data_IF_805600888135
#
_entry.id   IF_805600888135
#
_cell.length_a   1.000
_cell.length_b   1.000
_cell.length_c   1.000
_cell.angle_alpha   90.00
_cell.angle_beta   90.00
_cell.angle_gamma   90.00
#
_symmetry.space_group_name_H-M   'P 1'
#
loop_
_entity.id
_entity.type
_entity.pdbx_description
1 polymer ?
#
# COMPACT_ATOMS: atom_id res chain seq x y z
N UNK A 1 26.70 -28.58 -13.06
CA UNK A 1 25.45 -28.16 -13.52
C UNK A 1 24.67 -26.78 -13.52
N UNK A 2 24.13 -26.32 -14.16
CA UNK A 2 23.93 -24.84 -14.70
C UNK A 2 22.42 -25.00 -13.99
N UNK A 3 22.11 -24.13 -12.96
CA UNK A 3 20.83 -24.07 -12.50
C UNK A 3 20.49 -23.16 -13.17
N UNK A 4 19.48 -23.38 -14.32
CA UNK A 4 18.36 -22.87 -15.22
C UNK A 4 17.51 -21.78 -14.28
N UNK A 5 17.98 -20.85 -13.18
CA UNK A 5 16.84 -19.95 -12.37
C UNK A 5 16.02 -19.46 -13.75
N UNK A 6 14.97 -20.24 -14.34
CA UNK A 6 14.09 -19.29 -15.21
C UNK A 6 13.83 -18.28 -14.52
N UNK A 7 13.89 -16.87 -14.46
CA UNK A 7 13.24 -16.08 -14.17
C UNK A 7 11.56 -16.01 -13.87
N UNK A 8 10.86 -15.88 -12.77
CA UNK A 8 9.62 -15.76 -12.73
C UNK A 8 8.82 -15.16 -13.67
N UNK A 9 7.74 -15.85 -14.20
CA UNK A 9 6.73 -15.57 -15.17
C UNK A 9 6.73 -13.96 -15.14
N UNK A 10 6.56 -12.96 -15.79
CA UNK A 10 5.85 -12.11 -15.93
C UNK A 10 7.30 -10.85 -15.05
N UNK A 11 8.34 -11.04 -14.62
CA UNK A 11 9.41 -10.58 -14.57
C UNK A 11 9.89 -9.34 -14.78
N UNK A 12 10.47 -9.53 -16.20
CA UNK A 12 10.94 -8.91 -17.08
C UNK A 12 10.05 -7.60 -17.48
N UNK A 13 8.39 -8.22 -17.99
CA UNK A 13 7.53 -6.73 -18.07
C UNK A 13 7.49 -5.98 -16.26
N UNK A 14 7.06 -6.88 -15.72
CA UNK A 14 7.34 -5.75 -13.95
C UNK A 14 8.44 -5.02 -14.00
N UNK A 15 9.86 -5.73 -14.40
CA UNK A 15 10.91 -4.54 -14.10
C UNK A 15 10.97 -3.53 -15.05
N UNK A 16 10.19 -3.41 -16.56
CA UNK A 16 10.20 -2.40 -17.24
C UNK A 16 9.04 -1.50 -17.04
N UNK A 17 8.09 -1.87 -16.18
CA UNK A 17 6.74 -1.01 -15.51
C UNK A 17 7.91 -0.07 -14.76
N UNK A 18 8.23 -0.81 -13.86
CA UNK A 18 9.10 -0.52 -12.16
C UNK A 18 10.39 0.62 -13.06
N UNK A 19 11.03 0.15 -13.95
CA UNK A 19 11.68 1.24 -14.73
C UNK A 19 11.87 2.53 -15.36
N UNK A 20 10.74 2.42 -15.73
CA UNK A 20 9.58 3.23 -16.22
C UNK A 20 9.39 4.33 -14.88
N UNK A 21 8.53 4.00 -14.21
CA UNK A 21 8.27 4.41 -13.14
C UNK A 21 9.16 5.28 -12.46
N UNK A 22 10.37 4.63 -11.84
CA UNK A 22 11.98 5.01 -11.37
C UNK A 22 12.26 5.87 -12.02
N UNK A 23 12.62 6.05 -13.00
CA UNK A 23 13.16 7.43 -13.98
C UNK A 23 12.38 8.49 -14.17
N UNK A 24 11.38 8.45 -14.17
CA UNK A 24 10.21 9.41 -13.98
C UNK A 24 10.45 10.51 -12.74
N UNK A 25 10.73 9.35 -11.58
CA UNK A 25 11.54 10.04 -10.15
C UNK A 25 13.04 10.04 -9.92
N UNK A 26 13.56 9.89 -11.28
CA UNK A 26 15.18 10.27 -11.24
C UNK A 26 15.76 9.23 -10.56
N UNK A 27 14.88 7.82 -11.07
CA UNK A 27 15.96 6.81 -9.71
C UNK A 27 16.23 5.39 -11.13
N UNK A 28 17.62 5.72 -11.85
CA UNK A 28 17.97 5.52 -13.23
C UNK A 28 18.75 3.91 -13.13
N UNK A 29 19.03 3.00 -11.61
CA UNK A 29 19.74 2.48 -11.65
C UNK A 29 18.83 1.52 -10.48
N UNK A 30 16.92 1.11 -11.10
CA UNK A 30 16.57 0.75 -10.22
C UNK A 30 16.42 -0.94 -10.72
N UNK A 31 16.27 -1.73 -9.68
CA UNK A 31 16.63 -3.42 -9.91
C UNK A 31 15.67 -3.73 -8.94
N UNK A 32 15.44 -4.87 -8.83
CA UNK A 32 14.16 -5.88 -8.38
C UNK A 32 15.87 -6.42 -7.56
N UNK A 33 14.97 -6.96 -5.81
CA UNK A 33 16.31 -7.73 -5.23
C UNK A 33 16.07 -9.34 -5.94
N UNK A 34 16.82 -10.29 -5.34
CA UNK A 34 16.23 -11.39 -5.15
C UNK A 34 14.85 -12.26 -5.13
N UNK A 35 14.00 -11.14 -4.19
CA UNK A 35 12.46 -11.54 -3.61
C UNK A 35 11.94 -10.60 -4.23
N UNK A 36 12.32 -9.99 -5.78
CA UNK A 36 11.66 -8.94 -6.83
C UNK A 36 10.78 -7.90 -5.86
N UNK A 37 11.41 -7.76 -5.03
CA UNK A 37 11.38 -6.15 -3.90
C UNK A 37 12.43 -4.89 -4.42
N UNK A 38 11.75 -3.60 -4.87
CA UNK A 38 12.71 -2.75 -5.03
C UNK A 38 11.86 -1.01 -3.48
N UNK A 39 12.46 -0.59 -2.68
CA UNK A 39 12.08 0.51 -2.06
C UNK A 39 12.66 2.14 -2.64
N UNK A 40 12.22 2.59 -2.65
CA UNK A 40 12.84 4.51 -2.65
C UNK A 40 12.64 5.07 -1.73
N UNK A 41 12.45 4.82 -0.55
CA UNK A 41 12.00 5.08 0.76
C UNK A 41 10.54 4.94 0.80
N UNK A 42 9.87 6.48 0.57
CA UNK A 42 8.41 6.27 0.82
C UNK A 42 7.56 5.47 -0.21
N UNK A 43 7.92 5.10 -1.29
CA UNK A 43 7.25 4.18 -2.09
C UNK A 43 7.97 2.94 -2.39
N UNK A 44 7.79 2.49 -3.08
CA UNK A 44 8.49 0.90 -3.72
C UNK A 44 7.33 0.02 -4.84
N UNK A 45 7.88 -1.37 -5.13
CA UNK A 45 7.48 -1.97 -6.12
C UNK A 45 7.96 -3.47 -5.24
N UNK A 46 6.95 -4.18 -5.93
CA UNK A 46 7.32 -6.10 -5.52
C UNK A 46 6.35 -6.33 -6.96
N UNK A 47 7.05 -7.49 -7.33
CA UNK A 47 6.52 -8.03 -8.13
C UNK A 47 6.06 -9.26 -7.68
N UNK A 48 4.91 -10.02 -7.41
CA UNK A 48 4.06 -10.70 -7.31
C UNK A 48 3.54 -11.81 -8.42
N UNK A 49 4.56 -13.04 -8.70
CA UNK A 49 4.09 -14.20 -9.84
C UNK A 49 2.86 -14.70 -9.71
N UNK A 50 2.41 -14.80 -8.36
CA UNK A 50 1.62 -15.62 -8.21
C UNK A 50 -0.16 -14.92 -8.59
N UNK A 51 0.37 -13.52 -8.42
CA UNK A 51 -1.41 -12.04 -8.71
C UNK A 51 -0.89 -12.27 -10.13
N UNK A 52 0.19 -12.32 -11.31
CA UNK A 52 0.70 -12.08 -12.53
C UNK A 52 0.40 -10.40 -12.42
N UNK A 53 0.96 -9.91 -10.86
CA UNK A 53 0.94 -8.19 -11.16
C UNK A 53 2.50 -7.55 -10.65
N UNK A 54 2.47 -6.08 -10.80
CA UNK A 54 3.74 -5.56 -9.87
C UNK A 54 2.64 -5.09 -9.18
N UNK A 55 2.93 -5.19 -8.23
CA UNK A 55 2.23 -4.27 -6.61
C UNK A 55 3.24 -3.12 -5.83
N UNK A 56 2.70 -1.70 -6.20
CA UNK A 56 2.92 -0.76 -6.37
C UNK A 56 2.76 -0.21 -4.62
N UNK A 57 3.71 0.23 -3.69
CA UNK A 57 3.24 0.43 -2.14
C UNK A 57 3.58 1.66 -1.94
N UNK A 58 2.78 2.35 -1.07
CA UNK A 58 3.51 3.90 -0.39
C UNK A 58 3.16 3.67 0.82
N UNK A 59 4.31 4.48 1.61
CA UNK A 59 4.46 3.93 3.23
C UNK A 59 3.86 5.17 3.72
N UNK A 60 2.55 5.07 4.91
CA UNK A 60 1.85 5.44 5.34
C UNK A 60 2.39 5.97 7.13
N UNK A 61 2.42 4.87 7.38
CA UNK A 61 3.15 5.34 8.88
C UNK A 61 3.86 4.12 9.86
N UNK A 62 4.30 4.39 10.90
CA UNK A 62 5.27 3.40 11.59
C UNK A 62 3.93 2.76 12.92
N UNK A 63 3.87 1.24 12.82
CA UNK A 63 2.72 1.02 13.60
C UNK A 63 3.24 0.79 15.21
N UNK A 64 4.66 0.67 15.30
CA UNK A 64 4.95 0.35 16.62
C UNK A 64 6.35 0.47 17.01
N UNK A 65 6.83 0.45 18.00
CA UNK A 65 8.50 0.36 18.21
C UNK A 65 8.67 -0.54 18.78
N UNK A 66 9.76 -0.96 18.62
CA UNK A 66 10.63 -2.43 19.38
C UNK A 66 10.46 -2.61 20.37
N UNK A 67 10.09 -3.89 20.59
CA UNK A 67 9.64 -4.08 22.28
C UNK A 67 8.38 -3.91 22.43
N UNK A 68 7.33 -3.33 21.39
CA UNK A 68 6.06 -3.10 21.97
C UNK A 68 5.30 -4.14 23.02
N UNK A 69 4.63 -3.95 23.94
CA UNK A 69 3.52 -4.79 24.06
C UNK A 69 2.93 -5.93 23.50
N UNK A 70 2.32 -6.81 23.63
CA UNK A 70 1.79 -7.50 22.75
C UNK A 70 0.17 -7.01 22.64
N UNK A 71 -0.27 -6.33 23.89
CA UNK A 71 -1.36 -6.21 23.10
C UNK A 71 -1.45 -4.90 22.56
N UNK A 72 -0.37 -3.69 22.85
CA UNK A 72 -0.17 -2.78 21.85
C UNK A 72 -0.32 -3.62 20.34
N UNK A 73 0.66 -4.34 20.19
CA UNK A 73 0.86 -4.78 18.33
C UNK A 73 -0.80 -5.83 18.30
N UNK A 74 -1.16 -6.02 19.17
CA UNK A 74 -2.65 -6.44 19.01
C UNK A 74 -3.38 -5.59 18.44
N UNK A 75 -3.66 -4.37 19.17
CA UNK A 75 -3.99 -2.71 18.90
C UNK A 75 -3.99 -2.78 17.90
N UNK A 76 -2.66 -2.69 17.20
CA UNK A 76 -2.59 -2.22 16.19
C UNK A 76 -2.82 -3.04 14.11
N UNK A 77 -2.69 -4.36 15.15
CA UNK A 77 -3.47 -5.25 14.14
C UNK A 77 -4.90 -5.28 14.12
N UNK A 78 -5.61 -4.74 14.68
CA UNK A 78 -7.15 -4.57 14.85
C UNK A 78 -7.58 -3.41 14.15
N UNK A 79 -6.82 -2.16 14.02
CA UNK A 79 -6.56 -0.96 13.45
C UNK A 79 -6.30 -1.39 11.94
N UNK A 80 -5.17 -2.12 11.69
CA UNK A 80 -5.28 -2.88 10.24
C UNK A 80 -6.12 -3.17 9.26
N UNK A 81 -7.06 -4.23 10.10
CA UNK A 81 -8.13 -4.80 9.92
C UNK A 81 -9.21 -3.71 9.28
N UNK A 82 -9.72 -2.60 10.22
CA UNK A 82 -10.32 -2.16 10.27
C UNK A 82 -10.19 -1.40 9.17
N UNK A 83 -9.21 -0.45 8.97
CA UNK A 83 -8.71 0.04 7.88
C UNK A 83 -9.06 -0.39 6.20
N UNK A 84 -9.39 -1.82 6.19
CA UNK A 84 -9.35 -2.56 4.99
C UNK A 84 -11.07 -2.42 5.36
N UNK A 85 -12.09 -2.48 6.02
CA UNK A 85 -13.66 -2.54 6.31
C UNK A 85 -14.49 -1.03 5.86
N UNK A 86 -15.39 -1.23 4.79
CA UNK A 86 -15.73 -0.36 4.19
C UNK A 86 -16.47 0.74 4.99
N UNK A 87 -17.02 -0.12 6.18
CA UNK A 87 -18.07 0.36 7.36
C UNK A 87 -17.10 1.32 8.14
N UNK A 88 -15.78 1.25 8.25
CA UNK A 88 -15.22 1.84 9.28
C UNK A 88 -13.83 2.61 8.78
N UNK A 89 -13.14 1.97 7.35
CA UNK A 89 -12.12 2.22 6.53
C UNK A 89 -12.17 2.89 5.48
N UNK A 90 -13.11 2.95 5.71
CA UNK A 90 -13.91 3.17 3.97
C UNK A 90 -13.62 4.56 2.99
N UNK A 91 -12.09 4.53 2.57
CA UNK A 91 -12.11 5.62 0.96
C UNK A 91 -11.42 5.30 -0.27
N UNK A 92 -12.11 3.72 -0.65
CA UNK A 92 -12.00 2.81 -1.42
C UNK A 92 -13.26 3.45 -2.40
N UNK A 93 -12.91 4.35 -3.39
CA UNK A 93 -13.44 4.20 -4.71
C UNK A 93 -12.74 2.79 -5.59
N UNK A 94 -13.95 2.12 -5.91
CA UNK A 94 -13.10 0.51 -6.17
C UNK A 94 -12.03 0.81 -7.32
N UNK A 95 -10.71 0.61 -6.71
CA UNK A 95 -9.62 0.92 -7.70
C UNK A 95 -8.36 1.72 -6.95
N UNK A 96 -8.86 2.40 -5.70
CA UNK A 96 -7.74 3.46 -5.33
C UNK A 96 -6.44 2.64 -4.50
N UNK A 97 -6.57 1.53 -4.23
CA UNK A 97 -5.59 0.43 -3.31
C UNK A 97 -6.04 -0.23 -2.10
N UNK A 98 -5.05 -0.80 -1.27
CA UNK A 98 -5.65 -1.54 -0.21
C UNK A 98 -4.52 -0.94 1.13
N UNK A 99 -5.13 -1.37 2.57
CA UNK A 99 -4.16 -0.86 3.47
C UNK A 99 -3.36 -2.53 3.84
N UNK A 100 -2.20 -2.53 4.15
CA UNK A 100 -1.60 -3.54 4.09
C UNK A 100 -0.42 -3.35 5.67
N UNK A 101 -0.68 -4.23 6.41
CA UNK A 101 0.31 -3.80 7.67
C UNK A 101 1.40 -5.56 7.44
N UNK A 102 2.56 -4.50 7.10
CA UNK A 102 4.12 -5.44 7.26
C UNK A 102 4.37 -5.84 8.87
N UNK A 103 4.04 -6.45 9.33
CA UNK A 103 4.55 -6.86 10.61
C UNK A 103 5.69 -6.90 10.65
N UNK A 104 6.77 -7.56 9.78
CA UNK A 104 8.03 -7.51 10.58
C UNK A 104 8.64 -5.95 10.40
N UNK A 105 7.96 -5.42 9.21
CA UNK A 105 9.14 -3.82 9.16
C UNK A 105 8.16 -2.89 10.18
N UNK A 106 7.06 -3.30 11.15
CA UNK A 106 5.49 -2.84 11.93
C UNK A 106 5.53 -1.32 11.08
N UNK A 107 4.94 -1.42 9.71
CA UNK A 107 4.81 -0.55 9.11
C UNK A 107 3.66 -1.01 8.51
N UNK A 108 2.76 0.71 7.84
CA UNK A 108 1.49 0.96 7.30
C UNK A 108 2.13 1.21 6.07
N UNK A 109 1.35 0.54 5.24
CA UNK A 109 1.72 1.05 3.00
C UNK A 109 0.24 0.83 2.65
N UNK A 110 -0.18 1.38 1.92
CA UNK A 110 -1.19 1.45 0.91
C UNK A 110 -0.40 0.74 0.02
N UNK A 111 -0.89 -0.47 -0.61
CA UNK A 111 -0.90 -1.01 -1.66
C UNK A 111 -1.80 -0.44 -2.86
N UNK A 112 -1.79 -1.05 -3.83
CA UNK A 112 -2.50 -1.05 -4.91
C UNK A 112 -1.73 -2.38 -6.18
N UNK A 113 -2.51 -3.53 -6.66
CA UNK A 113 -2.42 -4.57 -7.80
C UNK A 113 -2.31 -3.68 -9.05
N UNK A 114 -0.77 -4.06 -9.96
CA UNK A 114 -0.79 -3.61 -11.56
C UNK A 114 -1.19 -5.09 -12.17
N UNK A 115 -2.10 -5.76 -12.38
CA UNK A 115 -2.23 -6.68 -13.04
C UNK A 115 -1.36 -6.47 -14.56
N UNK A 116 -0.40 -7.34 -14.55
CA UNK A 116 0.74 -6.66 -16.06
C UNK A 116 -0.13 -6.87 -16.93
N UNK A 117 -0.93 -8.35 -17.53
CA UNK A 117 -1.58 -8.64 -18.89
C UNK A 117 -1.89 -7.16 -18.89
N UNK A 118 -2.55 -5.96 -18.32
CA UNK A 118 -3.23 -5.12 -19.09
C UNK A 118 -2.96 -3.66 -18.49
N UNK A 119 -1.81 -3.84 -17.25
CA UNK A 119 -1.16 -2.21 -17.36
C UNK A 119 -0.25 -1.37 -18.12
N UNK A 120 -0.70 -0.62 -18.35
CA UNK A 120 0.27 0.11 -19.60
C UNK A 120 0.99 1.24 -18.35
N UNK A 121 2.02 1.95 -18.87
CA UNK A 121 2.69 3.10 -18.21
C UNK A 121 1.88 4.04 -17.43
N UNK A 122 0.93 4.93 -18.48
CA UNK A 122 -0.23 5.48 -18.13
C UNK A 122 -0.62 5.36 -16.97
N UNK A 123 -1.23 3.94 -16.98
CA UNK A 123 -2.32 3.17 -15.87
C UNK A 123 -1.53 3.52 -14.90
N UNK A 124 0.02 2.77 -14.72
CA UNK A 124 1.07 2.86 -13.63
C UNK A 124 1.28 4.02 -12.84
N UNK A 125 1.56 4.95 -13.90
CA UNK A 125 1.83 5.94 -13.47
C UNK A 125 0.49 6.96 -12.56
N UNK A 126 -0.54 6.98 -13.35
CA UNK A 126 -1.57 7.41 -12.56
C UNK A 126 -2.00 6.81 -11.25
N UNK A 127 -2.03 5.53 -11.04
CA UNK A 127 -2.52 4.92 -10.53
C UNK A 127 -1.04 5.46 -9.17
N UNK A 128 -0.45 5.06 -9.30
CA UNK A 128 1.07 5.48 -8.31
C UNK A 128 0.76 7.25 -8.06
N UNK A 129 0.40 7.75 -8.91
CA UNK A 129 -0.07 9.08 -8.39
C UNK A 129 -1.30 9.08 -7.27
N UNK A 130 -1.92 9.00 -8.20
CA UNK A 130 -3.49 8.37 -6.89
C UNK A 130 -3.13 7.77 -5.63
N UNK A 131 -2.29 6.84 -6.09
CA UNK A 131 -1.75 6.16 -4.58
C UNK A 131 -1.16 6.90 -3.37
N UNK A 132 -0.30 7.42 -4.07
CA UNK A 132 0.77 8.69 -3.33
C UNK A 132 -0.04 9.74 -2.60
N UNK A 133 -0.85 10.01 -3.59
CA UNK A 133 -1.72 11.38 -3.11
C UNK A 133 -3.03 10.57 -1.81
N UNK A 134 -3.40 9.78 -1.91
CA UNK A 134 -4.19 8.94 -1.05
C UNK A 134 -3.69 8.83 0.28
N UNK A 135 -1.92 8.60 0.15
CA UNK A 135 -1.30 7.83 1.54
C UNK A 135 -1.17 9.38 1.97
N UNK A 136 -1.17 10.71 1.26
CA UNK A 136 -0.41 11.68 2.24
C UNK A 136 -1.50 12.33 2.65
N UNK A 137 -3.17 12.32 2.10
CA UNK A 137 -4.24 12.30 2.83
C UNK A 137 -4.59 11.53 4.54
N UNK A 138 -4.37 10.45 4.07
CA UNK A 138 -4.02 9.04 5.58
C UNK A 138 -3.25 9.73 6.46
N UNK A 139 -2.15 10.25 6.64
CA UNK A 139 -0.93 10.06 7.11
C UNK A 139 -1.49 10.48 8.92
N UNK A 140 -2.52 10.93 9.12
CA UNK A 140 -2.83 11.81 10.31
C UNK A 140 -4.01 11.68 10.67
N UNK A 141 -4.64 12.27 10.37
CA UNK A 141 -6.42 12.52 10.75
C UNK A 141 -7.31 11.33 10.55
N UNK A 142 -7.58 11.01 9.39
CA UNK A 142 -8.19 9.07 9.42
C UNK A 142 -7.47 8.24 10.10
N UNK A 143 -6.28 8.17 10.30
CA UNK A 143 -5.14 6.72 10.77
C UNK A 143 -5.88 7.07 12.07
N UNK A 144 -6.02 8.30 12.98
CA UNK A 144 -5.93 8.44 14.18
C UNK A 144 -7.52 8.07 14.54
N UNK A 145 -8.42 8.79 13.48
CA UNK A 145 -10.04 8.43 13.45
C UNK A 145 -10.34 6.96 13.56
N UNK A 146 -9.96 6.13 12.60
CA UNK A 146 -10.03 4.75 12.42
C UNK A 146 -9.28 3.94 13.75
N UNK A 147 -8.44 4.80 14.65
CA UNK A 147 -7.96 3.72 16.15
C UNK A 147 -9.21 4.05 17.29
N UNK A 148 -9.30 5.53 17.06
CA UNK A 148 -10.50 5.87 18.04
C UNK A 148 -11.39 5.04 17.73
N UNK A 149 -12.40 4.98 16.67
CA UNK A 149 -13.31 3.90 16.40
C UNK A 149 -13.25 2.30 16.84
N UNK A 150 -11.80 1.94 16.35
CA UNK A 150 -11.24 1.07 16.75
C UNK A 150 -11.60 0.85 18.50
N UNK A 151 -11.04 1.62 19.37
CA UNK A 151 -10.96 1.41 20.93
C UNK A 151 -12.05 2.13 21.37
N UNK A 152 -13.13 2.23 20.86
CA UNK A 152 -14.74 2.52 21.28
C UNK A 152 -14.57 3.86 21.77
N UNK A 153 -13.68 4.73 21.40
CA UNK A 153 -13.56 6.40 21.79
C UNK A 153 -14.30 7.08 20.51
N UNK A 154 -14.60 6.42 19.34
CA UNK A 154 -15.07 7.56 18.80
C UNK A 154 -16.46 6.40 18.04
N UNK A 155 -18.01 6.96 17.40
CA UNK A 155 -18.61 5.94 16.52
C UNK A 155 -18.60 5.89 15.10
N UNK A 156 -18.57 4.47 14.78
CA UNK A 156 -18.06 4.37 13.26
C UNK A 156 -19.02 5.08 12.60
N UNK A 157 -18.67 5.96 11.55
CA UNK A 157 -19.39 6.37 10.36
C UNK A 157 -20.69 5.70 10.18
N UNK A 158 -21.95 6.22 9.67
CA UNK A 158 -23.44 6.04 9.42
C UNK A 158 -23.09 5.48 8.08
N UNK A 159 -22.43 5.95 7.24
CA UNK A 159 -22.11 5.71 5.72
C UNK A 159 -20.98 5.73 5.35
N UNK A 160 -20.45 4.71 4.46
CA UNK A 160 -19.12 4.61 3.89
C UNK A 160 -18.30 5.80 3.90
N UNK A 161 -16.96 5.71 3.98
CA UNK A 161 -16.68 7.03 3.75
C UNK A 161 -15.94 7.40 2.76
N UNK A 162 -16.00 8.27 1.81
CA UNK A 162 -15.16 8.73 0.39
C UNK A 162 -14.35 9.64 0.58
N UNK A 163 -13.43 9.81 -0.89
CA UNK A 163 -12.18 10.49 -0.66
C UNK A 163 -12.50 11.77 -1.09
N UNK A 164 -14.26 12.36 -1.12
CA UNK A 164 -14.60 13.73 -1.20
C UNK A 164 -15.48 13.72 -0.23
N UNK A 165 -15.34 13.15 1.07
CA UNK A 165 -16.16 13.16 2.27
C UNK A 165 -14.88 14.00 3.25
N UNK A 166 -14.59 15.19 3.02
CA UNK A 166 -13.34 15.88 3.67
C UNK A 166 -14.43 16.39 5.44
N UNK A 167 -14.47 15.75 6.49
CA UNK A 167 -14.69 16.09 7.53
C UNK A 167 -15.85 17.11 7.91
N UNK A 168 -17.33 17.25 6.32
CA UNK A 168 -18.06 18.15 7.24
C UNK A 168 -18.97 17.71 6.98
N UNK A 169 -19.90 17.49 8.47
CA UNK A 169 -21.43 17.40 9.14
C UNK A 169 -21.58 15.82 9.57
N UNK A 170 -20.91 15.01 10.35
CA UNK A 170 -22.06 14.42 10.99
C UNK A 170 -22.00 14.38 12.61
#
# INVERSE_FOLDING_TARGET
MATNSAMPPGRDRAEALMQFYARKENRYDAAFDANGDISFGEFGFRHEPEKDALVGRVFVAKAWRDGAPEAQIDAFMKVGRALNDPAIGGLFDQGGGYFHLDPDKRMYFLKKDFPLATTTREILDEGMEKLRDLAATWTTRWFARVADITHGRALPPLRPVKQDDPDDTI
#
